data_IF_936370923741
#
_entry.id   IF_936370923741
#
_cell.length_a   1.000
_cell.length_b   1.000
_cell.length_c   1.000
_cell.angle_alpha   90.00
_cell.angle_beta   90.00
_cell.angle_gamma   90.00
#
_symmetry.space_group_name_H-M   'P 1'
#
loop_
_entity.id
_entity.type
_entity.pdbx_description
1 polymer ?
#
# COMPACT_ATOMS: atom_id res chain seq x y z
N UNK A 1 12.76 -11.40 -1.23
CA UNK A 1 13.59 -10.91 0.18
C UNK A 1 14.04 -11.60 1.39
N UNK A 2 14.82 -11.90 1.83
CA UNK A 2 15.49 -12.47 2.63
C UNK A 2 15.15 -12.07 4.07
N UNK A 3 15.14 -12.54 5.17
CA UNK A 3 15.67 -11.74 6.71
C UNK A 3 16.53 -10.90 6.66
N UNK A 4 16.93 -9.83 7.30
CA UNK A 4 18.46 -9.20 7.22
C UNK A 4 18.55 -8.09 5.91
N UNK A 5 17.84 -8.58 4.89
CA UNK A 5 18.30 -7.74 3.47
C UNK A 5 17.30 -6.58 3.58
N UNK A 6 18.12 -5.27 2.81
CA UNK A 6 17.22 -4.28 3.03
C UNK A 6 16.68 -3.74 1.88
N UNK A 7 15.41 -3.26 1.58
CA UNK A 7 14.74 -2.71 0.52
C UNK A 7 14.81 -1.67 0.45
N UNK A 8 14.86 -0.89 -0.67
CA UNK A 8 14.81 0.55 -0.76
C UNK A 8 15.89 1.50 -1.26
N UNK A 9 16.03 2.79 -0.67
CA UNK A 9 17.36 3.53 -1.34
C UNK A 9 18.76 3.88 -0.25
N UNK A 10 19.36 3.48 -0.71
CA UNK A 10 20.97 3.87 0.40
C UNK A 10 21.22 5.45 -0.62
N UNK A 11 21.05 6.72 0.08
CA UNK A 11 21.34 8.14 -0.45
C UNK A 11 22.81 8.45 -1.41
N UNK A 12 23.64 7.58 -0.36
CA UNK A 12 24.89 7.63 0.03
C UNK A 12 25.66 6.88 -1.46
N UNK A 13 25.41 5.96 -1.82
CA UNK A 13 25.83 4.83 -3.02
C UNK A 13 24.67 5.40 -3.90
N UNK A 14 23.54 5.86 -3.97
CA UNK A 14 22.43 6.00 -4.79
C UNK A 14 21.51 4.18 -5.27
N UNK A 15 21.76 3.94 -4.54
CA UNK A 15 22.11 2.10 -4.81
C UNK A 15 20.22 1.83 -4.30
N UNK A 16 19.26 1.82 -5.38
CA UNK A 16 18.11 1.27 -4.93
C UNK A 16 18.06 0.01 -5.03
N UNK A 17 17.06 -0.90 -3.83
CA UNK A 17 17.20 -2.12 -3.93
C UNK A 17 15.53 -2.77 -4.03
N UNK A 18 15.28 -3.37 -5.00
CA UNK A 18 13.80 -3.31 -5.27
C UNK A 18 13.94 -4.92 -5.78
N UNK A 19 12.35 -5.61 -5.61
CA UNK A 19 12.12 -6.75 -6.10
C UNK A 19 11.71 -6.39 -7.63
N UNK A 20 12.26 -7.19 -8.33
CA UNK A 20 11.40 -8.05 -9.62
C UNK A 20 10.82 -9.60 -10.02
N UNK A 21 9.63 -9.73 -10.45
CA UNK A 21 9.26 -10.82 -10.97
C UNK A 21 10.76 -11.23 -11.54
N UNK A 22 10.33 -13.06 -11.82
CA UNK A 22 11.05 -13.55 -13.00
C UNK A 22 9.87 -13.35 -14.00
N UNK A 23 10.24 -13.88 -15.33
CA UNK A 23 9.65 -13.27 -16.57
C UNK A 23 8.71 -15.08 -16.85
N UNK A 24 9.14 -15.88 -16.35
CA UNK A 24 8.26 -17.43 -16.26
C UNK A 24 8.67 -17.77 -15.46
N UNK A 25 7.40 -18.85 -14.57
CA UNK A 25 8.18 -19.89 -13.09
C UNK A 25 9.50 -20.73 -14.25
N UNK A 26 10.12 -20.64 -15.32
CA UNK A 26 10.85 -21.66 -15.84
C UNK A 26 12.25 -21.02 -16.12
N UNK A 27 11.53 -19.17 -16.30
CA UNK A 27 12.94 -18.22 -16.66
C UNK A 27 13.18 -17.18 -15.72
N UNK A 28 14.37 -17.19 -15.18
CA UNK A 28 14.49 -16.21 -13.99
C UNK A 28 15.29 -15.45 -14.19
N UNK A 29 14.72 -14.71 -15.68
CA UNK A 29 15.17 -13.56 -16.32
C UNK A 29 14.02 -12.26 -15.54
N UNK A 30 14.41 -11.12 -16.20
CA UNK A 30 14.02 -9.91 -15.57
C UNK A 30 12.43 -9.91 -15.86
N UNK A 31 11.34 -9.82 -15.28
CA UNK A 31 10.00 -10.00 -15.75
C UNK A 31 9.14 -8.88 -15.42
N UNK A 32 8.07 -8.15 -15.67
CA UNK A 32 7.33 -7.18 -16.15
C UNK A 32 6.96 -6.64 -14.84
N UNK A 33 6.84 -7.30 -13.31
CA UNK A 33 6.40 -6.58 -11.83
C UNK A 33 7.71 -6.53 -11.32
N UNK A 34 7.43 -5.22 -10.77
CA UNK A 34 8.48 -4.77 -9.66
C UNK A 34 7.76 -4.23 -8.29
N UNK A 35 8.61 -4.54 -7.36
CA UNK A 35 7.73 -4.05 -5.81
C UNK A 35 8.92 -3.00 -5.47
N UNK A 36 9.04 -1.64 -5.34
CA UNK A 36 9.91 -0.47 -5.13
C UNK A 36 9.41 0.48 -4.23
N UNK A 37 10.57 1.16 -3.94
CA UNK A 37 10.02 2.45 -2.96
C UNK A 37 10.03 3.42 -3.71
N UNK A 38 9.13 4.14 -3.18
CA UNK A 38 8.75 5.64 -3.77
C UNK A 38 9.43 6.20 -2.56
N UNK A 39 10.24 7.55 -3.00
CA UNK A 39 10.72 8.19 -1.61
C UNK A 39 9.82 9.50 -1.97
N UNK A 40 9.66 9.90 -3.42
CA UNK A 40 8.98 11.11 -3.47
C UNK A 40 8.03 11.72 -2.69
N UNK A 41 8.12 12.72 -1.79
CA UNK A 41 6.68 12.56 -0.64
C UNK A 41 7.22 11.85 0.33
N UNK A 42 5.66 11.12 0.98
CA UNK A 42 5.76 10.01 2.04
C UNK A 42 6.17 9.15 1.27
N UNK A 43 7.27 8.29 1.90
CA UNK A 43 7.70 7.24 1.46
C UNK A 43 6.81 5.98 1.27
N UNK A 44 6.29 5.62 -0.22
CA UNK A 44 5.72 4.35 0.11
C UNK A 44 6.19 3.15 -1.00
N UNK A 45 5.65 2.19 -0.84
CA UNK A 45 6.08 0.97 -1.70
C UNK A 45 5.09 0.63 -2.40
N UNK A 46 5.27 0.45 -3.49
CA UNK A 46 4.28 0.10 -4.80
C UNK A 46 4.45 -1.12 -5.59
N UNK A 47 3.50 -1.80 -6.01
CA UNK A 47 3.70 -3.05 -6.65
C UNK A 47 3.29 -2.49 -8.17
N UNK A 48 4.09 -2.88 -9.04
CA UNK A 48 3.85 -2.28 -10.63
C UNK A 48 4.17 -3.31 -11.43
N UNK A 49 3.36 -3.39 -12.51
CA UNK A 49 3.70 -4.02 -13.96
C UNK A 49 4.23 -2.70 -14.91
N UNK A 50 5.38 -2.91 -15.58
CA UNK A 50 5.71 -1.50 -16.15
C UNK A 50 5.55 -0.78 -15.71
N UNK A 51 4.88 0.84 -16.22
CA UNK A 51 4.62 1.86 -15.54
C UNK A 51 3.13 1.93 -14.57
N UNK A 52 2.47 0.62 -14.47
CA UNK A 52 1.25 1.06 -14.16
C UNK A 52 1.01 0.08 -12.84
N UNK A 53 0.81 1.12 -11.71
CA UNK A 53 0.58 0.68 -10.43
C UNK A 53 -0.49 -0.53 -10.20
N UNK A 54 -0.81 -1.34 -9.54
CA UNK A 54 -1.12 -2.40 -9.01
C UNK A 54 -1.70 -2.19 -7.61
N UNK A 55 -0.88 -2.25 -6.79
CA UNK A 55 -0.80 -2.36 -5.50
C UNK A 55 -0.42 -1.03 -4.89
N UNK A 56 -0.53 -0.44 -3.47
CA UNK A 56 0.26 0.08 -2.51
C UNK A 56 0.65 0.10 -1.15
N UNK A 57 1.65 -0.19 -0.44
CA UNK A 57 1.34 -0.26 0.82
C UNK A 57 1.04 0.87 1.66
N UNK A 58 0.60 1.71 0.90
CA UNK A 58 0.65 3.19 1.96
C UNK A 58 2.05 3.48 2.66
N UNK A 59 1.88 4.55 3.52
CA UNK A 59 3.23 5.09 4.19
C UNK A 59 3.45 4.26 5.29
N UNK A 60 4.66 4.67 6.12
CA UNK A 60 4.78 4.12 7.21
C UNK A 60 4.78 4.82 8.46
N UNK A 61 3.63 4.24 9.72
CA UNK A 61 2.83 5.03 10.46
C UNK A 61 3.74 5.40 11.86
N UNK A 62 4.74 4.65 11.67
CA UNK A 62 5.69 4.36 13.03
C UNK A 62 5.79 3.07 13.62
N UNK A 63 4.70 2.38 12.80
CA UNK A 63 4.34 1.13 13.77
C UNK A 63 4.23 -0.24 12.39
N UNK A 64 4.20 -0.01 11.39
CA UNK A 64 3.56 -0.60 10.13
C UNK A 64 3.31 0.44 8.42
N UNK A 65 3.32 -0.55 7.51
CA UNK A 65 3.09 0.11 6.24
C UNK A 65 1.27 0.24 6.44
N UNK A 66 0.64 1.20 6.51
CA UNK A 66 -0.89 1.16 6.62
C UNK A 66 -1.71 0.24 5.39
N UNK A 67 -1.52 0.14 4.47
CA UNK A 67 -1.82 -0.94 3.66
C UNK A 67 -1.65 -2.40 3.95
N UNK A 68 -0.71 -2.94 4.85
CA UNK A 68 -0.68 -4.02 5.68
C UNK A 68 -0.65 -3.82 6.99
N UNK A 69 -2.07 -3.97 7.33
CA UNK A 69 -2.34 -4.17 8.76
C UNK A 69 -1.85 -5.19 9.57
N UNK A 70 -1.69 -6.72 9.22
CA UNK A 70 -1.49 -7.79 9.20
C UNK A 70 0.17 -7.04 10.07
N UNK A 71 1.22 -6.77 9.84
CA UNK A 71 1.87 -6.30 10.06
C UNK A 71 2.08 -5.74 11.79
N UNK A 72 0.96 -5.32 12.13
CA UNK A 72 0.53 -4.83 13.30
C UNK A 72 0.57 -6.26 14.61
N UNK A 73 -0.18 -7.18 13.78
CA UNK A 73 -0.80 -8.49 14.67
C UNK A 73 0.44 -9.64 14.40
N UNK A 74 1.54 -9.91 13.45
CA UNK A 74 2.32 -10.88 13.06
C UNK A 74 3.62 -10.57 14.44
N UNK A 75 3.33 -11.98 15.30
CA UNK A 75 4.20 -11.53 16.14
C UNK A 75 5.51 -12.61 15.83
N UNK A 76 5.94 -12.92 14.38
CA UNK A 76 6.67 -14.04 14.14
C UNK A 76 7.76 -12.54 13.22
N UNK A 77 7.88 -11.56 13.05
CA UNK A 77 8.01 -10.88 12.68
C UNK A 77 8.98 -9.08 13.37
N UNK A 78 9.88 -9.07 13.20
CA UNK A 78 10.36 -7.21 13.39
C UNK A 78 10.59 -6.67 11.95
N UNK A 79 9.84 -5.50 11.94
CA UNK A 79 10.14 -4.61 10.81
C UNK A 79 10.32 -3.35 10.95
N UNK A 80 11.24 -3.05 9.98
CA UNK A 80 12.17 -1.43 10.90
C UNK A 80 12.08 -1.00 9.10
N UNK A 81 11.71 0.40 9.27
CA UNK A 81 11.74 1.27 8.22
C UNK A 81 12.76 2.63 8.72
N UNK A 82 13.70 2.72 8.38
CA UNK A 82 14.34 3.79 8.31
C UNK A 82 14.10 5.11 7.17
N UNK A 83 14.13 6.16 7.38
CA UNK A 83 14.03 7.21 6.70
C UNK A 83 14.62 8.52 6.78
N UNK A 84 16.10 8.60 6.84
CA UNK A 84 17.34 9.14 7.55
C UNK A 84 17.80 10.00 6.33
N UNK A 85 18.98 10.65 6.63
CA UNK A 85 19.42 11.50 5.52
C UNK A 85 20.35 10.66 5.10
N UNK A 86 20.78 9.51 4.94
CA UNK A 86 21.57 8.44 4.52
C UNK A 86 20.92 7.60 3.76
N UNK A 87 19.59 6.95 4.41
CA UNK A 87 18.59 5.63 3.58
C UNK A 87 17.44 5.61 3.50
N UNK A 88 16.74 5.44 2.71
CA UNK A 88 14.93 5.37 2.79
C UNK A 88 14.86 3.78 2.76
N UNK A 89 14.61 2.86 3.78
CA UNK A 89 14.83 1.50 3.29
C UNK A 89 13.79 0.41 4.61
N UNK A 90 13.02 -0.24 4.20
CA UNK A 90 12.82 -0.89 5.31
C UNK A 90 13.89 -2.89 4.77
N UNK A 91 13.64 -3.37 6.00
CA UNK A 91 14.06 -4.54 6.33
C UNK A 91 13.23 -5.00 7.63
N UNK A 92 13.04 -6.77 7.11
CA UNK A 92 12.01 -7.35 8.14
C UNK A 92 12.95 -8.65 8.70
N UNK A 93 13.09 -8.95 9.93
CA UNK A 93 13.92 -10.40 10.86
C UNK A 93 12.77 -10.67 10.97
N UNK A 94 13.10 -12.22 11.89
CA UNK A 94 12.59 -13.06 12.11
C UNK A 94 12.54 -12.98 14.32
N UNK A 95 11.45 -13.44 14.33
CA UNK A 95 11.86 -12.98 16.25
C UNK A 95 12.61 -14.32 16.14
N UNK A 96 12.23 -15.60 16.21
CA UNK A 96 12.72 -17.20 16.28
C UNK A 96 13.42 -17.13 14.71
N UNK A 97 14.64 -17.39 15.46
CA UNK A 97 15.79 -17.33 14.14
C UNK A 97 16.39 -18.90 13.70
N UNK A 98 15.26 -19.79 14.06
CA UNK A 98 15.52 -21.27 13.31
C UNK A 98 14.71 -21.11 12.35
N UNK A 99 13.48 -20.49 12.53
CA UNK A 99 12.60 -20.43 10.73
C UNK A 99 13.52 -20.04 9.40
N UNK A 100 12.51 -20.42 8.86
CA UNK A 100 13.22 -19.83 7.04
C UNK A 100 11.98 -18.45 6.66
N UNK A 101 11.75 -18.06 6.22
CA UNK A 101 10.57 -16.82 5.76
C UNK A 101 11.93 -16.02 4.82
N UNK A 102 10.80 -15.96 3.58
CA UNK A 102 10.99 -15.42 2.38
C UNK A 102 9.62 -14.34 1.62
N UNK A 103 9.64 -13.36 1.35
CA UNK A 103 9.19 -12.38 0.25
C UNK A 103 9.44 -13.10 -1.42
N UNK A 104 8.60 -13.20 -2.33
CA UNK A 104 8.51 -13.55 -3.61
C UNK A 104 7.54 -12.72 -4.02
N UNK A 105 8.25 -12.22 -5.19
CA UNK A 105 6.95 -11.58 -6.30
C UNK A 105 7.11 -12.42 -7.91
N UNK A 106 5.79 -13.09 -8.08
CA UNK A 106 5.89 -14.32 -9.01
C UNK A 106 5.79 -13.31 -10.38
N UNK A 107 5.96 -14.24 -11.48
CA UNK A 107 5.37 -13.86 -12.70
C UNK A 107 4.29 -13.47 -13.29
N UNK A 108 3.17 -13.92 -12.27
CA UNK A 108 1.95 -13.73 -12.55
C UNK A 108 1.16 -12.37 -11.72
N UNK A 109 2.79 -11.67 -11.32
CA UNK A 109 2.47 -10.59 -9.98
C UNK A 109 2.29 -10.73 -8.77
N UNK A 110 1.84 -12.22 -8.48
CA UNK A 110 1.54 -12.02 -7.04
C UNK A 110 2.57 -11.79 -6.01
N UNK A 111 2.77 -11.24 -5.14
CA UNK A 111 3.74 -10.79 -4.22
C UNK A 111 2.92 -11.68 -2.58
N UNK A 112 4.05 -12.29 -2.52
CA UNK A 112 3.75 -13.54 -1.41
C UNK A 112 4.98 -13.62 -0.53
N UNK A 113 4.88 -13.99 0.79
CA UNK A 113 5.39 -14.09 1.86
C UNK A 113 5.24 -16.06 1.96
N UNK A 114 6.03 -16.48 2.29
CA UNK A 114 6.61 -18.02 2.45
C UNK A 114 6.98 -17.82 3.75
N UNK A 115 6.65 -18.80 4.63
CA UNK A 115 7.45 -19.24 5.90
C UNK A 115 7.56 -20.29 6.07
N UNK A 116 8.80 -21.38 6.72
CA UNK A 116 8.61 -22.79 6.38
C UNK A 116 8.31 -23.13 7.97
N UNK A 117 6.69 -24.18 7.65
CA UNK A 117 6.59 -24.59 8.84
C UNK A 117 7.37 -25.72 9.37
N UNK A 118 7.91 -25.72 10.51
CA UNK A 118 9.22 -26.53 11.00
C UNK A 118 8.01 -27.81 11.32
N UNK A 119 6.79 -27.75 11.24
CA UNK A 119 6.15 -29.27 11.48
C UNK A 119 5.46 -30.03 10.66
N UNK A 120 5.51 -29.42 9.49
CA UNK A 120 5.31 -30.40 7.83
C UNK A 120 6.27 -29.97 7.05
N UNK A 121 7.39 -29.74 7.53
CA UNK A 121 8.36 -29.33 6.45
C UNK A 121 8.48 -28.82 5.16
N UNK A 122 7.32 -27.93 5.03
CA UNK A 122 6.73 -27.44 3.94
C UNK A 122 6.96 -25.69 3.87
N UNK A 123 6.62 -25.28 2.79
CA UNK A 123 6.65 -23.61 2.51
C UNK A 123 5.20 -23.27 2.70
N UNK A 124 4.81 -22.40 3.34
CA UNK A 124 3.81 -22.10 3.50
C UNK A 124 3.35 -20.83 2.90
N UNK A 125 2.81 -20.10 2.07
CA UNK A 125 1.95 -18.95 1.58
C UNK A 125 1.40 -18.32 2.51
N UNK A 126 2.09 -17.60 4.18
CA UNK A 126 1.02 -17.05 4.99
C UNK A 126 0.74 -15.62 4.64
N UNK A 127 0.66 -14.74 3.12
CA UNK A 127 0.44 -13.67 3.70
C UNK A 127 0.72 -13.40 2.05
N UNK A 128 -0.22 -12.51 1.34
CA UNK A 128 0.20 -12.18 -0.65
C UNK A 128 -0.33 -10.72 -0.33
N UNK A 129 -0.31 -10.05 -1.08
CA UNK A 129 -0.94 -8.78 -1.88
C UNK A 129 -0.71 -8.56 -2.99
N UNK A 130 -2.14 -7.96 -3.78
CA UNK A 130 -3.35 -7.78 -3.10
C UNK A 130 -3.96 -8.65 -2.79
N UNK A 131 -5.20 -8.31 -1.56
CA UNK A 131 -5.92 -9.55 -1.08
C UNK A 131 -7.10 -9.61 -1.41
N UNK A 132 -7.65 -8.17 -1.43
CA UNK A 132 -8.91 -8.00 -2.04
C UNK A 132 -9.24 -7.17 -3.23
N UNK A 133 -10.42 -6.46 -3.48
CA UNK A 133 -10.54 -5.95 -5.06
C UNK A 133 -10.06 -4.11 -4.67
N UNK A 134 -10.06 -4.07 -3.29
CA UNK A 134 -9.79 -2.64 -2.70
C UNK A 134 -8.23 -2.30 -2.41
N UNK A 135 -7.50 -3.43 -2.70
CA UNK A 135 -5.92 -3.08 -2.25
C UNK A 135 -5.69 -2.73 -4.11
N UNK A 136 -6.45 -2.85 -5.01
CA UNK A 136 -5.97 -2.98 -6.23
C UNK A 136 -6.01 -1.20 -6.60
N UNK A 137 -4.57 -0.55 -6.69
CA UNK A 137 -4.39 0.77 -7.26
C UNK A 137 -5.52 1.07 -8.05
N UNK A 138 -6.26 2.75 -7.17
CA UNK A 138 -7.01 3.49 -7.76
C UNK A 138 -8.88 2.31 -8.10
N UNK A 139 -8.92 1.46 -7.60
CA UNK A 139 -10.36 0.75 -7.52
C UNK A 139 -11.77 1.84 -7.29
N UNK A 140 -11.39 2.14 -6.24
CA UNK A 140 -12.45 3.67 -6.25
C UNK A 140 -12.00 4.84 -7.03
N UNK A 141 -12.26 5.69 -7.51
CA UNK A 141 -11.80 6.77 -7.99
C UNK A 141 -11.42 8.34 -7.24
N UNK A 142 -10.85 9.21 -7.42
CA UNK A 142 -10.38 10.34 -6.66
C UNK A 142 -11.85 10.87 -5.66
N UNK A 143 -11.48 10.82 -4.29
CA UNK A 143 -12.34 11.87 -3.22
C UNK A 143 -13.38 10.31 -3.06
N UNK A 144 -13.28 9.43 -3.39
CA UNK A 144 -14.13 8.39 -2.65
C UNK A 144 -13.39 7.18 -1.86
N UNK A 145 -13.59 6.61 -1.38
CA UNK A 145 -13.15 4.96 -0.03
C UNK A 145 -13.86 3.79 -0.88
N UNK A 146 -13.08 2.86 -0.36
CA UNK A 146 -13.18 1.41 -1.06
C UNK A 146 -13.57 0.25 0.23
N UNK A 147 -14.82 0.09 0.48
CA UNK A 147 -15.02 -1.44 1.72
C UNK A 147 -16.02 -2.09 0.74
N UNK A 148 -14.70 -3.44 0.96
CA UNK A 148 -15.54 -4.87 0.61
C UNK A 148 -16.79 -5.06 1.68
N UNK A 149 -16.90 -4.71 2.87
CA UNK A 149 -18.17 -5.12 3.58
C UNK A 149 -19.15 -4.27 3.69
N UNK A 150 -19.30 -3.28 2.57
CA UNK A 150 -20.59 -2.28 2.22
C UNK A 150 -21.62 -3.30 2.15
N UNK A 151 -22.74 -3.24 2.77
CA UNK A 151 -23.90 -4.62 2.51
C UNK A 151 -24.56 -4.07 1.31
N UNK A 152 -24.60 -3.01 0.27
CA UNK A 152 -24.68 -2.67 -0.65
C UNK A 152 -23.96 -3.52 -2.04
N UNK A 153 -23.42 -4.03 -1.98
CA UNK A 153 -22.71 -4.81 -3.10
C UNK A 153 -22.20 -3.89 -3.74
N UNK A 154 -21.60 -3.00 -3.44
CA UNK A 154 -20.59 -2.02 -4.52
C UNK A 154 -20.10 -1.01 -3.53
N UNK A 155 -18.53 -1.34 -3.63
CA UNK A 155 -17.23 -1.24 -2.35
C UNK A 155 -16.75 0.10 -2.77
N UNK A 156 -17.21 1.24 -3.33
CA UNK A 156 -17.05 2.34 -3.66
C UNK A 156 -18.14 3.61 -3.03
N UNK A 157 -17.52 4.28 -1.98
CA UNK A 157 -18.33 5.11 -1.52
C UNK A 157 -17.81 6.51 -1.52
N UNK A 158 -18.66 7.79 -1.86
CA UNK A 158 -18.53 8.95 -1.80
C UNK A 158 -17.80 9.39 -0.43
N UNK A 159 -16.58 10.54 -0.26
CA UNK A 159 -15.93 10.74 1.17
C UNK A 159 -17.62 11.61 1.44
N UNK A 160 -17.53 12.11 2.44
CA UNK A 160 -18.50 13.29 2.84
C UNK A 160 -18.28 14.57 2.43
N UNK A 161 -19.59 15.16 1.92
CA UNK A 161 -19.80 16.38 1.26
C UNK A 161 -19.21 15.97 -0.21
N UNK A 162 -18.93 14.68 -0.97
CA UNK A 162 -19.16 14.33 -2.11
C UNK A 162 -20.14 13.61 -2.25
N UNK A 163 -20.13 13.63 -4.31
CA UNK A 163 -21.56 12.71 -4.76
C UNK A 163 -20.81 12.43 -5.87
N UNK A 164 -21.16 11.21 -6.88
CA UNK A 164 -20.66 10.43 -7.70
C UNK A 164 -20.63 11.59 -9.22
N UNK A 165 -19.52 11.93 -9.59
CA UNK A 165 -19.40 12.48 -10.98
C UNK A 165 -20.08 12.18 -12.24
N UNK A 166 -20.32 10.65 -12.20
CA UNK A 166 -21.56 10.10 -13.41
C UNK A 166 -22.26 9.73 -12.26
N UNK A 167 -23.71 9.51 -12.50
CA UNK A 167 -24.52 8.67 -11.52
C UNK A 167 -25.00 7.31 -12.46
N UNK A 168 -25.01 7.33 -13.67
CA UNK A 168 -24.72 6.64 -14.83
C UNK A 168 -23.80 5.10 -14.58
N UNK A 169 -22.53 6.11 -14.30
CA UNK A 169 -21.26 4.76 -14.00
C UNK A 169 -21.70 4.60 -12.90
N UNK A 170 -21.68 5.20 -11.39
CA UNK A 170 -21.70 4.59 -10.23
C UNK A 170 -23.01 3.93 -10.33
N UNK A 171 -24.20 3.68 -11.24
CA UNK A 171 -25.38 3.13 -10.94
C UNK A 171 -24.89 1.66 -11.86
N UNK A 172 -23.99 1.76 -12.79
CA UNK A 172 -23.81 0.34 -13.04
C UNK A 172 -22.06 -0.22 -12.22
N UNK A 173 -21.97 0.08 -11.13
CA UNK A 173 -20.84 0.02 -10.23
C UNK A 173 -19.46 0.29 -10.85
N UNK A 174 -19.63 1.09 -11.68
CA UNK A 174 -18.03 1.98 -11.66
C UNK A 174 -17.94 2.92 -11.04
N UNK A 175 -17.16 2.97 -10.34
CA UNK A 175 -16.31 3.92 -9.64
C UNK A 175 -14.88 4.55 -10.00
N UNK A 176 -14.77 4.38 -10.78
CA UNK A 176 -13.48 4.59 -11.58
C UNK A 176 -13.51 5.94 -11.93
N UNK A 177 -14.10 6.58 -12.20
CA UNK A 177 -14.59 8.63 -12.30
C UNK A 177 -14.81 9.39 -11.12
N UNK A 178 -14.48 8.28 -10.04
CA UNK A 178 -14.58 8.95 -8.28
C UNK A 178 -15.65 9.82 -7.81
N UNK A 179 -15.61 10.63 -7.14
CA UNK A 179 -16.87 11.94 -7.10
C UNK A 179 -16.00 13.67 -6.75
N UNK A 180 -17.58 13.95 -7.05
CA UNK A 180 -16.85 15.51 -6.99
C UNK A 180 -17.93 16.16 -5.76
N UNK A 181 -17.28 17.15 -5.49
CA UNK A 181 -17.86 18.43 -4.35
C UNK A 181 -19.49 18.18 -4.61
N UNK A 182 -19.90 18.21 -3.56
CA UNK A 182 -21.63 18.28 -3.45
C UNK A 182 -22.14 19.53 -3.39
N UNK A 183 -23.03 19.65 -4.14
CA UNK A 183 -23.35 21.49 -4.35
C UNK A 183 -24.11 21.97 -3.11
N UNK A 184 -23.51 22.69 -2.32
CA UNK A 184 -23.55 23.48 -1.01
C UNK A 184 -22.59 23.01 -0.10
N UNK A 185 -21.87 22.15 0.07
CA UNK A 185 -21.01 21.39 0.97
C UNK A 185 -19.67 22.70 1.30
N UNK A 186 -20.07 23.00 2.48
CA UNK A 186 -19.56 23.91 3.43
C UNK A 186 -18.29 24.11 2.97
N UNK A 187 -17.86 25.51 2.45
CA UNK A 187 -16.16 25.13 1.97
C UNK A 187 -15.89 26.44 3.16
N UNK A 188 -14.31 26.19 3.89
CA UNK A 188 -13.60 26.86 4.41
C UNK A 188 -13.44 28.08 3.19
N UNK A 189 -14.27 29.04 3.17
CA UNK A 189 -13.49 30.32 2.57
C UNK A 189 -12.82 31.05 3.64
N UNK A 190 -11.50 30.70 3.65
CA UNK A 190 -10.76 32.02 3.80
C UNK A 190 -10.60 32.32 5.15
N UNK A 191 -9.59 32.34 6.02
CA UNK A 191 -8.63 33.03 7.10
C UNK A 191 -9.14 32.34 8.40
N UNK A 192 -8.91 31.87 8.98
CA UNK A 192 -8.88 31.33 10.56
C UNK A 192 -8.53 32.93 11.15
N UNK A 193 -9.71 33.10 11.47
CA UNK A 193 -10.10 34.23 12.63
C UNK A 193 -10.07 33.46 14.03
N UNK A 194 -8.73 33.98 14.24
CA UNK A 194 -8.37 33.80 15.60
C UNK A 194 -9.30 34.31 16.65
N UNK A 195 -10.43 34.07 17.25
CA UNK A 195 -10.91 34.70 18.34
C UNK A 195 -10.48 34.35 19.62
N UNK A 196 -9.69 35.16 20.36
CA UNK A 196 -9.86 35.29 21.46
C UNK A 196 -10.92 36.00 22.20
N UNK A 197 -11.22 35.45 23.55
CA UNK A 197 -12.38 36.36 24.29
C UNK A 197 -13.40 36.99 23.41
N UNK A 198 -14.35 36.10 22.78
CA UNK A 198 -15.68 36.17 22.27
C UNK A 198 -15.48 37.22 21.26
N UNK A 199 -14.90 37.81 20.60
CA UNK A 199 -14.40 39.08 19.38
C UNK A 199 -14.31 38.37 18.24
N UNK A 200 -14.59 38.30 17.24
CA UNK A 200 -13.78 37.81 15.80
C UNK A 200 -14.00 39.27 15.03
N UNK A 201 -12.96 39.66 14.65
CA UNK A 201 -13.17 40.61 13.02
C UNK A 201 -12.02 40.12 12.54
N UNK A 202 -12.74 40.61 11.01
CA UNK A 202 -12.18 40.38 9.84
C UNK A 202 -10.83 41.34 9.77
#
# INVERSE_FOLDING_TARGET
MLPHMKLGLDRRTRLNRFITSWKSPEDPGTGEYSFKLDVSGSSQLFLSMGSEWIWRTGPWNGLGFVGVPEMLTTFIFDIRFWNTVDEVSMEFTLVNSSSFSSIKLGSDGLYQRYTLDERNHQLVAIWSAARDPCDNYGRCGPNSNCDVYTGAGFECTCLAGFEPKSLRDWSLRDGSGGCERSQGANTCRSEATRCIDGTCQR
#
